data_IF_007970076171
#
_entry.id   IF_007970076171
#
_cell.length_a   1.000
_cell.length_b   1.000
_cell.length_c   1.000
_cell.angle_alpha   90.00
_cell.angle_beta   90.00
_cell.angle_gamma   90.00
#
_symmetry.space_group_name_H-M   'P 1'
#
loop_
_entity.id
_entity.type
_entity.pdbx_description
1 polymer ?
#
# COMPACT_ATOMS: atom_id res chain seq x y z
N UNK A 1 4.01 7.94 20.58
CA UNK A 1 4.09 6.80 19.96
C UNK A 1 2.74 6.58 19.52
N UNK A 2 2.31 6.48 18.20
CA UNK A 2 1.11 6.32 18.23
C UNK A 2 1.12 4.83 17.46
N UNK A 3 0.91 4.08 18.46
CA UNK A 3 0.42 1.84 18.02
C UNK A 3 -0.45 2.13 17.18
N UNK A 4 -0.67 2.14 16.13
CA UNK A 4 -1.64 1.91 15.36
C UNK A 4 -2.19 -0.34 15.36
N UNK A 5 -2.54 -0.30 16.18
CA UNK A 5 -3.31 -1.81 16.70
C UNK A 5 -4.76 -1.82 15.48
N UNK A 6 -4.81 -2.36 14.74
CA UNK A 6 -5.97 -1.53 13.70
C UNK A 6 -5.92 -3.34 12.65
N UNK A 7 -5.52 -4.50 12.80
CA UNK A 7 -5.62 -5.26 12.14
C UNK A 7 -6.86 -5.86 12.43
N UNK A 8 -8.14 -5.32 11.38
CA UNK A 8 -9.00 -5.60 10.26
C UNK A 8 -8.18 -5.89 9.26
N UNK A 9 -8.37 -6.76 8.33
CA UNK A 9 -7.88 -6.66 6.95
C UNK A 9 -8.36 -5.78 6.52
N UNK A 10 -8.25 -4.93 6.60
CA UNK A 10 -8.87 -3.62 5.41
C UNK A 10 -9.42 -4.34 3.78
N UNK A 11 -10.35 -4.72 3.49
CA UNK A 11 -10.56 -5.05 2.56
C UNK A 11 -10.47 -4.79 0.85
N UNK A 12 -9.30 -5.23 0.37
CA UNK A 12 -8.27 -4.51 -0.46
C UNK A 12 -9.93 -4.34 -2.29
N UNK A 13 -9.69 -3.14 -2.47
CA UNK A 13 -10.50 -2.84 -3.36
C UNK A 13 -9.85 -2.70 -4.69
N UNK A 14 -8.70 -2.54 -4.82
CA UNK A 14 -7.74 -2.59 -6.36
C UNK A 14 -6.20 -2.92 -5.99
N UNK A 15 -5.80 -3.24 -6.96
CA UNK A 15 -4.10 -3.23 -6.79
C UNK A 15 -3.55 -3.02 -8.25
N UNK A 16 -2.55 -1.44 -8.27
CA UNK A 16 -2.55 -1.35 -9.58
C UNK A 16 -1.17 -1.07 -9.71
N UNK A 17 -0.10 -1.67 -10.65
CA UNK A 17 1.24 -1.15 -10.46
C UNK A 17 1.26 0.28 -10.92
N UNK A 18 2.12 1.08 -10.14
CA UNK A 18 2.79 2.03 -10.37
C UNK A 18 3.15 2.75 -11.93
N UNK A 19 2.97 3.82 -11.84
CA UNK A 19 3.34 4.38 -13.74
C UNK A 19 5.14 3.66 -12.91
N UNK A 20 5.73 3.15 -14.66
CA UNK A 20 6.95 2.98 -14.82
C UNK A 20 7.55 4.87 -14.73
N UNK A 21 7.36 5.56 -15.17
CA UNK A 21 7.37 6.89 -14.89
C UNK A 21 8.03 7.36 -13.00
N UNK A 22 6.85 7.17 -12.51
CA UNK A 22 6.86 7.82 -11.17
C UNK A 22 8.23 6.70 -10.56
N UNK A 23 7.57 5.02 -10.81
CA UNK A 23 9.02 4.29 -10.38
C UNK A 23 10.54 4.28 -10.12
N UNK A 24 11.03 5.32 -11.31
CA UNK A 24 11.77 5.26 -11.89
C UNK A 24 12.58 6.84 -11.26
N UNK A 25 11.81 7.49 -10.95
CA UNK A 25 11.63 8.44 -9.69
C UNK A 25 12.54 8.10 -8.45
N UNK A 26 12.23 6.67 -7.63
CA UNK A 26 12.95 5.84 -6.89
C UNK A 26 12.34 7.08 -5.75
N UNK A 27 11.59 7.79 -5.74
CA UNK A 27 11.01 9.20 -4.48
C UNK A 27 9.89 8.29 -3.64
N UNK A 28 9.81 7.20 -3.77
CA UNK A 28 8.54 6.59 -2.91
C UNK A 28 8.58 5.27 -2.33
N UNK A 29 9.41 4.97 -0.88
CA UNK A 29 9.24 3.86 -0.15
C UNK A 29 7.74 3.29 0.15
N UNK A 30 8.04 2.04 0.11
CA UNK A 30 6.93 0.88 0.69
C UNK A 30 6.60 1.24 1.99
N UNK A 31 5.05 1.66 2.17
CA UNK A 31 5.08 2.14 2.90
C UNK A 31 4.67 1.31 4.68
N UNK A 32 4.93 -0.35 3.89
CA UNK A 32 5.10 -1.76 5.02
C UNK A 32 6.20 -2.07 5.83
N UNK A 33 7.42 -2.10 4.86
CA UNK A 33 8.70 -2.16 5.10
C UNK A 33 9.87 -0.87 5.32
N UNK A 34 9.08 -0.26 4.54
CA UNK A 34 10.15 0.93 4.69
C UNK A 34 11.70 1.25 4.29
N UNK A 35 11.83 -0.09 3.06
CA UNK A 35 13.42 -0.49 2.63
C UNK A 35 13.78 -0.36 1.25
N UNK A 36 12.00 -0.99 0.88
CA UNK A 36 11.46 -1.04 -0.61
C UNK A 36 11.48 -0.12 -1.71
N UNK A 37 11.60 -0.04 -2.70
CA UNK A 37 10.59 0.96 -2.92
C UNK A 37 9.46 0.55 -3.68
N UNK A 38 8.46 1.60 -3.70
CA UNK A 38 7.10 0.83 -4.25
C UNK A 38 7.02 0.63 -5.76
N UNK A 39 6.07 -0.51 -5.69
CA UNK A 39 5.85 -0.75 -7.31
C UNK A 39 4.58 -0.60 -7.77
N UNK A 40 3.64 -0.96 -6.40
CA UNK A 40 2.34 -0.81 -6.77
C UNK A 40 1.42 0.05 -5.76
N UNK A 41 0.52 0.35 -6.18
CA UNK A 41 -0.99 1.22 -5.38
C UNK A 41 -1.83 0.45 -5.45
N UNK A 42 -2.05 0.21 -3.69
CA UNK A 42 -2.45 -0.87 -3.26
C UNK A 42 -3.85 0.02 -2.59
N UNK A 43 -5.41 0.26 -2.99
CA UNK A 43 -6.50 0.80 -2.83
C UNK A 43 -6.93 -0.15 -1.59
N UNK A 44 -7.19 0.60 -0.26
CA UNK A 44 -8.05 -0.64 0.83
C UNK A 44 -8.68 0.45 1.13
N UNK A 45 -10.12 -0.48 2.09
CA UNK A 45 -11.24 0.23 2.42
C UNK A 45 -10.65 0.89 3.96
N UNK A 46 -10.98 2.29 4.03
CA UNK A 46 -10.60 3.07 5.42
C UNK A 46 -11.35 2.89 6.85
N UNK A 47 -11.53 3.04 7.41
CA UNK A 47 -11.95 2.86 8.78
C UNK A 47 -13.21 3.96 9.14
N UNK A 48 -13.14 4.89 8.23
CA UNK A 48 -14.28 6.10 7.63
C UNK A 48 -15.36 5.21 6.60
N UNK A 49 -16.40 4.63 6.87
CA UNK A 49 -16.98 4.29 5.87
C UNK A 49 -17.16 5.02 4.07
N UNK A 50 -16.64 4.43 3.41
CA UNK A 50 -16.63 5.06 1.57
C UNK A 50 -15.50 5.81 1.26
N UNK A 51 -14.41 5.28 1.96
CA UNK A 51 -13.03 6.34 2.10
C UNK A 51 -11.84 5.08 1.95
N UNK A 52 -11.56 5.20 0.64
CA UNK A 52 -10.76 4.05 -0.07
C UNK A 52 -9.35 4.85 0.71
N UNK A 53 -8.48 4.43 1.25
CA UNK A 53 -6.70 4.66 1.41
C UNK A 53 -5.70 3.84 0.09
N UNK A 54 -4.94 5.10 0.09
CA UNK A 54 -3.74 4.55 -0.98
C UNK A 54 -2.56 4.17 0.35
N UNK A 55 -1.96 2.73 0.25
CA UNK A 55 -1.26 2.36 0.25
C UNK A 55 -0.24 1.97 -0.95
N UNK A 56 1.20 2.54 -0.52
CA UNK A 56 1.96 2.12 -1.60
C UNK A 56 3.19 0.82 -1.28
N UNK A 57 3.19 -0.36 -2.36
CA UNK A 57 3.68 -1.31 -1.52
C UNK A 57 4.89 -1.48 -2.56
N UNK A 58 6.03 -2.12 -2.02
CA UNK A 58 6.90 -3.38 -3.15
C UNK A 58 6.82 -4.42 -3.29
N UNK A 59 7.01 -4.87 -4.40
CA UNK A 59 6.69 -6.27 -5.08
C UNK A 59 6.67 -7.51 -3.82
N UNK A 60 7.95 -7.41 -2.56
CA UNK A 60 7.32 -8.43 -1.48
C UNK A 60 6.66 -7.90 -1.02
N UNK A 61 6.29 -6.84 -0.63
CA UNK A 61 5.01 -6.64 0.60
C UNK A 61 3.43 -6.71 -0.22
N UNK A 62 3.40 -6.76 -1.37
CA UNK A 62 2.24 -6.24 -2.05
C UNK A 62 1.38 -8.19 -1.76
N UNK A 63 2.11 -9.15 -1.77
CA UNK A 63 1.49 -10.29 -1.51
C UNK A 63 0.61 -10.55 0.10
N UNK A 64 0.97 -9.50 0.84
CA UNK A 64 0.25 -9.45 2.02
C UNK A 64 -0.97 -8.99 2.10
N UNK A 65 -1.47 -8.57 1.10
CA UNK A 65 -2.86 -7.86 0.28
C UNK A 65 -3.59 -9.12 -0.38
N UNK A 66 -3.19 -9.97 -0.79
CA UNK A 66 -3.91 -10.94 -1.72
C UNK A 66 -4.33 -12.09 -1.13
N UNK A 67 -4.89 -12.14 0.32
CA UNK A 67 -5.26 -13.34 0.86
C UNK A 67 -6.72 -13.12 0.72
#
# INVERSE_FOLDING_TARGET
MATVHGLNPSKVVSISPISDQVKRLQVISCDLCNVGMASFDVFVDGVISDVTVLKRCCDKCVGSFSQ
#
